data_IF_735772054771
#
_entry.id   IF_735772054771
#
_cell.length_a   1.000
_cell.length_b   1.000
_cell.length_c   1.000
_cell.angle_alpha   90.00
_cell.angle_beta   90.00
_cell.angle_gamma   90.00
#
_symmetry.space_group_name_H-M   'P 1'
#
loop_
_entity.id
_entity.type
_entity.pdbx_description
1 polymer ?
#
# COMPACT_ATOMS: atom_id res chain seq x y z
N UNK A 1 18.89 -56.50 -3.93
CA UNK A 1 17.96 -55.88 -3.91
C UNK A 1 18.73 -54.15 -3.65
N UNK A 2 19.45 -53.82 -3.97
CA UNK A 2 20.36 -52.20 -3.43
C UNK A 2 20.12 -51.19 -4.73
N UNK A 3 19.76 -51.41 -6.04
CA UNK A 3 19.57 -50.51 -6.97
C UNK A 3 18.32 -49.76 -7.13
N UNK A 4 17.58 -50.28 -6.32
CA UNK A 4 16.18 -49.67 -6.08
C UNK A 4 15.94 -48.58 -5.54
N UNK A 5 16.66 -48.09 -4.42
CA UNK A 5 16.73 -47.15 -3.35
C UNK A 5 17.66 -46.10 -3.33
N UNK A 6 18.57 -46.47 -4.51
CA UNK A 6 19.14 -44.97 -4.69
C UNK A 6 18.98 -44.53 -6.12
N UNK A 7 17.89 -45.00 -6.90
CA UNK A 7 17.48 -44.47 -8.03
C UNK A 7 16.10 -43.35 -7.62
N UNK A 8 15.34 -44.39 -6.34
CA UNK A 8 14.00 -43.62 -6.04
C UNK A 8 15.10 -41.81 -5.05
N UNK A 9 15.89 -41.98 -4.49
CA UNK A 9 16.46 -40.87 -3.73
C UNK A 9 17.08 -39.76 -5.16
N UNK A 10 17.41 -40.20 -5.67
CA UNK A 10 17.66 -39.14 -7.45
C UNK A 10 16.61 -38.32 -7.99
N UNK A 11 15.95 -39.02 -8.12
CA UNK A 11 15.02 -38.86 -8.55
C UNK A 11 14.05 -37.57 -7.64
N UNK A 12 13.76 -37.93 -6.45
CA UNK A 12 13.33 -36.85 -5.58
C UNK A 12 14.25 -36.29 -5.06
N UNK A 13 14.96 -36.04 -5.69
CA UNK A 13 15.97 -34.77 -5.69
C UNK A 13 15.86 -33.88 -6.78
N UNK A 14 15.52 -34.58 -8.15
CA UNK A 14 15.66 -33.62 -9.49
C UNK A 14 14.30 -33.08 -9.21
N UNK A 15 13.34 -34.04 -8.59
CA UNK A 15 11.67 -32.81 -8.49
C UNK A 15 11.92 -31.92 -7.66
N UNK A 16 12.52 -32.10 -6.50
CA UNK A 16 12.76 -31.11 -5.18
C UNK A 16 13.70 -29.98 -6.00
N UNK A 17 14.54 -30.25 -6.77
CA UNK A 17 15.19 -29.31 -7.44
C UNK A 17 14.75 -28.25 -8.37
N UNK A 18 13.84 -29.05 -9.45
CA UNK A 18 13.05 -28.73 -10.13
C UNK A 18 11.41 -27.17 -9.87
N UNK A 19 10.92 -28.01 -8.86
CA UNK A 19 10.02 -27.05 -7.67
C UNK A 19 10.56 -25.90 -6.98
N UNK A 20 11.66 -26.16 -6.70
CA UNK A 20 12.55 -24.75 -6.40
C UNK A 20 12.91 -23.74 -7.40
N UNK A 21 13.85 -24.26 -8.27
CA UNK A 21 13.81 -23.34 -9.51
C UNK A 21 12.62 -22.93 -10.05
N UNK A 22 11.75 -23.99 -10.40
CA UNK A 22 10.55 -23.59 -10.51
C UNK A 22 9.61 -22.56 -9.87
N UNK A 23 9.70 -22.56 -8.46
CA UNK A 23 9.16 -21.60 -7.48
C UNK A 23 9.94 -20.66 -7.72
N UNK A 24 11.68 -20.00 -7.88
CA UNK A 24 12.26 -19.14 -7.97
C UNK A 24 12.01 -18.43 -9.24
N UNK A 25 12.05 -19.16 -10.27
CA UNK A 25 11.92 -18.76 -11.28
C UNK A 25 10.84 -17.97 -11.38
N UNK A 26 9.22 -18.03 -11.31
CA UNK A 26 7.91 -18.03 -10.04
C UNK A 26 7.68 -16.21 -9.85
N UNK A 27 8.81 -16.76 -8.68
CA UNK A 27 8.93 -15.10 -7.80
C UNK A 27 9.86 -14.19 -8.61
N UNK A 28 10.67 -14.70 -9.71
CA UNK A 28 11.02 -13.35 -10.41
C UNK A 28 10.42 -12.97 -11.23
N UNK A 29 9.24 -13.92 -11.96
CA UNK A 29 8.01 -12.79 -12.85
C UNK A 29 7.03 -12.88 -12.22
N UNK A 30 7.03 -12.28 -10.84
CA UNK A 30 6.08 -11.17 -9.82
C UNK A 30 6.66 -9.59 -10.30
N UNK A 31 5.87 -9.08 -11.18
CA UNK A 31 6.04 -7.86 -11.68
C UNK A 31 5.84 -7.34 -10.26
N UNK A 32 7.46 -6.59 -9.69
CA UNK A 32 7.51 -5.64 -8.78
C UNK A 32 6.64 -4.25 -8.35
N UNK A 33 5.76 -4.44 -7.55
CA UNK A 33 4.84 -3.26 -7.42
C UNK A 33 5.18 -1.91 -7.74
N UNK A 34 6.62 -1.81 -7.49
CA UNK A 34 7.31 -0.41 -7.92
C UNK A 34 7.51 -0.10 -9.49
N UNK A 35 7.08 -0.94 -10.55
CA UNK A 35 7.08 -0.73 -11.70
C UNK A 35 6.22 -0.02 -12.08
N UNK A 36 4.74 0.17 -11.21
CA UNK A 36 3.26 0.98 -11.34
C UNK A 36 3.93 2.39 -11.50
N UNK A 37 4.97 2.75 -10.59
CA UNK A 37 5.36 4.10 -10.63
C UNK A 37 5.79 5.13 -12.08
N UNK A 38 6.52 3.92 -12.65
CA UNK A 38 6.55 4.84 -14.28
C UNK A 38 5.57 5.10 -15.11
N UNK A 39 4.32 4.72 -14.61
CA UNK A 39 2.87 5.14 -15.59
C UNK A 39 2.34 6.41 -14.76
N UNK A 40 2.73 6.92 -13.58
CA UNK A 40 2.69 7.93 -12.60
C UNK A 40 3.26 9.32 -13.12
N UNK A 41 2.55 10.45 -12.61
CA UNK A 41 3.76 11.68 -12.98
C UNK A 41 4.61 11.86 -12.06
N UNK A 42 5.66 12.27 -12.53
CA UNK A 42 6.93 13.43 -11.26
C UNK A 42 5.76 14.34 -10.53
N UNK A 43 6.67 14.77 -10.08
CA UNK A 43 6.43 16.02 -8.60
C UNK A 43 5.26 15.99 -8.23
N UNK A 44 4.48 14.34 -7.46
CA UNK A 44 3.46 14.49 -6.83
C UNK A 44 3.81 15.33 -5.43
N UNK A 45 2.59 15.18 -4.44
CA UNK A 45 2.52 15.66 -3.13
C UNK A 45 2.42 14.25 -2.26
N UNK A 46 2.79 13.24 -2.80
CA UNK A 46 2.71 11.58 -2.32
C UNK A 46 2.93 11.14 -3.27
N UNK A 47 3.34 9.63 -3.02
CA UNK A 47 3.24 8.47 -3.61
C UNK A 47 2.88 7.39 -2.54
N UNK A 48 2.19 6.31 -3.45
CA UNK A 48 1.74 5.40 -2.56
C UNK A 48 1.63 3.83 -3.35
N UNK A 49 2.58 3.10 -3.15
CA UNK A 49 2.93 1.75 -3.62
C UNK A 49 2.00 0.37 -2.43
N UNK A 50 0.85 -0.43 -2.83
CA UNK A 50 0.64 -1.12 -2.48
C UNK A 50 0.90 -2.62 -2.94
N UNK A 51 1.51 -3.84 -2.56
CA UNK A 51 1.65 -4.79 -3.16
C UNK A 51 0.91 -6.19 -2.08
N UNK A 52 -0.56 -6.07 -2.31
CA UNK A 52 -1.46 -7.36 -1.43
C UNK A 52 -1.03 -8.52 -1.57
N UNK A 53 -0.52 -8.89 -2.85
CA UNK A 53 0.42 -10.07 -2.98
C UNK A 53 1.69 -10.62 -2.09
N UNK A 54 1.84 -9.54 -1.59
CA UNK A 54 2.78 -9.80 -0.46
C UNK A 54 2.32 -9.31 0.58
N UNK A 55 1.25 -8.32 1.46
CA UNK A 55 1.02 -8.09 1.66
C UNK A 55 -0.06 -9.79 2.94
N UNK A 56 -0.89 -10.31 1.66
CA UNK A 56 -1.51 -11.77 1.95
C UNK A 56 -0.79 -13.01 1.99
N UNK A 57 0.79 -12.48 2.09
CA UNK A 57 1.85 -13.84 2.13
C UNK A 57 1.83 -14.49 3.79
N UNK A 58 1.57 -12.93 4.59
CA UNK A 58 1.38 -13.40 6.07
C UNK A 58 -0.18 -13.76 6.10
N UNK A 59 -0.13 -14.56 7.12
CA UNK A 59 -1.51 -15.67 7.46
C UNK A 59 -2.04 -14.36 7.97
N UNK A 60 -1.63 -13.62 9.21
CA UNK A 60 -2.84 -12.90 9.62
C UNK A 60 -3.06 -12.08 9.18
N UNK A 61 -2.40 -11.24 8.26
CA UNK A 61 -2.66 -10.09 7.83
C UNK A 61 -3.75 -10.56 6.52
N UNK A 62 -3.81 -11.84 5.95
CA UNK A 62 -4.28 -12.34 5.20
C UNK A 62 -5.88 -12.36 5.81
N UNK A 63 -5.88 -12.88 6.98
CA UNK A 63 -7.12 -13.38 7.62
C UNK A 63 -7.89 -11.82 8.22
N UNK A 64 -7.02 -10.84 8.32
CA UNK A 64 -7.51 -9.32 8.98
C UNK A 64 -7.88 -8.79 7.54
N UNK A 65 -7.60 -8.90 5.76
CA UNK A 65 -7.90 -8.52 5.05
C UNK A 65 -9.33 -9.17 4.54
N UNK A 66 -9.14 -10.73 4.68
CA UNK A 66 -10.39 -11.35 4.36
C UNK A 66 -11.63 -10.51 5.33
N UNK A 67 -11.68 -10.80 6.80
CA UNK A 67 -12.63 -10.76 7.57
C UNK A 67 -11.78 -8.78 8.18
N UNK A 68 -12.04 -8.04 7.66
CA UNK A 68 -11.94 -6.39 8.46
C UNK A 68 -13.40 -7.00 9.94
N UNK A 69 -12.43 -6.23 10.49
CA UNK A 69 -13.42 -6.56 11.93
C UNK A 69 -14.39 -5.26 11.84
N UNK A 70 -15.49 -5.46 11.91
CA UNK A 70 -16.75 -4.46 12.23
C UNK A 70 -17.58 -3.64 11.24
N UNK A 71 -16.27 -3.90 9.70
CA UNK A 71 -16.88 -3.66 8.41
C UNK A 71 -17.89 -4.28 7.72
N UNK A 72 -19.16 -4.23 7.84
CA UNK A 72 -20.16 -4.43 6.91
C UNK A 72 -20.07 -4.12 5.75
N UNK A 73 -19.84 -4.93 4.79
CA UNK A 73 -19.35 -4.05 3.20
C UNK A 73 -20.20 -3.33 2.76
N UNK A 74 -20.27 -2.65 2.48
CA UNK A 74 -21.21 -1.47 1.81
C UNK A 74 -21.87 -1.66 0.52
N UNK A 75 -23.57 -2.16 1.19
CA UNK A 75 -23.87 -2.15 0.03
C UNK A 75 -23.70 -2.15 -1.46
N UNK A 76 -23.25 -1.32 -2.19
CA UNK A 76 -22.55 -1.08 -3.08
C UNK A 76 -21.63 -2.31 -3.70
N UNK A 77 -20.89 -2.61 -2.76
CA UNK A 77 -20.02 -3.32 -2.64
C UNK A 77 -20.17 -4.75 -3.04
N UNK A 78 -21.22 -4.88 -2.27
CA UNK A 78 -21.97 -6.23 -2.29
C UNK A 78 -23.06 -6.33 -4.00
N UNK A 79 -23.14 -4.93 -4.35
CA UNK A 79 -23.37 -5.33 -5.20
C UNK A 79 -22.71 -5.22 -6.84
N UNK A 80 -21.59 -4.76 -6.06
CA UNK A 80 -20.10 -4.62 -7.84
C UNK A 80 -20.00 -6.46 -7.66
N UNK A 81 -19.86 -7.09 -6.23
CA UNK A 81 -19.38 -8.37 -6.22
C UNK A 81 -19.94 -9.43 -6.97
N UNK A 82 -21.58 -9.28 -6.60
CA UNK A 82 -22.50 -9.93 -7.47
C UNK A 82 -22.20 -9.86 -8.80
N UNK A 83 -22.24 -8.71 -9.09
CA UNK A 83 -22.46 -8.11 -10.87
C UNK A 83 -21.56 -8.68 -11.33
N UNK A 84 -19.92 -8.56 -10.98
CA UNK A 84 -18.46 -8.42 -11.67
C UNK A 84 -18.07 -9.68 -11.31
N UNK A 85 -17.84 -10.38 -9.86
CA UNK A 85 -17.56 -11.59 -9.17
C UNK A 85 -16.63 -11.04 -8.69
N UNK A 86 -15.78 -9.24 -8.32
CA UNK A 86 -14.57 -8.77 -8.41
C UNK A 86 -14.37 -8.64 -6.45
N UNK A 87 -13.87 -9.16 -5.77
CA UNK A 87 -13.10 -9.13 -5.04
C UNK A 87 -11.82 -8.38 -4.63
N UNK A 88 -12.11 -7.36 -3.60
CA UNK A 88 -10.67 -6.40 -3.73
C UNK A 88 -9.62 -7.60 -2.93
N UNK A 89 -9.48 -8.06 -2.15
CA UNK A 89 -8.67 -9.15 -1.65
C UNK A 89 -8.01 -10.19 -2.38
N UNK A 90 -8.58 -10.58 -3.59
CA UNK A 90 -8.42 -11.67 -4.46
C UNK A 90 -7.80 -11.46 -5.68
N UNK A 91 -8.61 -9.64 -5.84
CA UNK A 91 -8.37 -9.85 -7.69
C UNK A 91 -7.46 -8.30 -7.57
N UNK A 92 -7.28 -7.32 -6.94
CA UNK A 92 -6.61 -6.38 -6.78
C UNK A 92 -5.11 -7.19 -6.28
N UNK A 93 -4.40 -6.98 -7.27
CA UNK A 93 -3.10 -7.44 -7.04
C UNK A 93 -1.80 -6.62 -6.75
N UNK A 94 -1.42 -5.35 -6.93
CA UNK A 94 -0.88 -4.24 -6.91
C UNK A 94 -1.49 -2.69 -7.11
N UNK A 95 -0.91 -2.06 -6.12
CA UNK A 95 -2.03 -0.30 -6.79
C UNK A 95 -0.71 0.27 -6.80
N UNK A 96 -0.40 1.39 -7.28
CA UNK A 96 0.27 2.67 -7.37
C UNK A 96 -0.38 3.93 -7.58
N UNK A 97 -0.11 5.07 -6.92
CA UNK A 97 -1.06 6.33 -6.42
C UNK A 97 -0.15 7.35 -6.54
N UNK A 98 -0.64 8.25 -7.22
CA UNK A 98 -0.12 9.79 -6.95
C UNK A 98 -1.17 10.45 -6.57
N UNK A 99 -0.88 11.55 -5.37
CA UNK A 99 -1.48 12.60 -4.97
C UNK A 99 -0.96 13.87 -5.83
N UNK A 100 -1.94 14.79 -6.25
CA UNK A 100 -1.58 15.79 -6.94
C UNK A 100 -2.76 17.05 -6.55
N UNK A 101 -2.52 17.48 -5.61
CA UNK A 101 -2.99 18.89 -4.75
C UNK A 101 -4.70 17.70 -4.19
N UNK A 102 -5.82 18.06 -4.60
CA UNK A 102 -6.86 17.48 -4.30
C UNK A 102 -7.24 16.16 -5.46
N UNK A 103 -6.45 16.09 -6.56
CA UNK A 103 -6.47 15.20 -7.52
C UNK A 103 -5.63 13.80 -7.21
N UNK A 104 -6.13 12.48 -7.51
CA UNK A 104 -5.51 11.28 -7.07
C UNK A 104 -4.97 10.63 -8.83
N UNK A 105 -4.29 10.03 -9.23
CA UNK A 105 -3.95 9.31 -10.04
C UNK A 105 -3.47 8.08 -9.60
N UNK A 106 -3.70 6.75 -10.64
CA UNK A 106 -3.08 5.24 -9.87
C UNK A 106 -3.13 4.72 -11.36
N UNK A 107 -2.32 3.52 -10.91
CA UNK A 107 -2.47 2.61 -12.20
C UNK A 107 -2.92 1.04 -10.52
N UNK A 108 -2.83 0.30 -11.35
CA UNK A 108 -2.88 -1.24 -10.74
C UNK A 108 -3.30 -2.55 -11.82
N UNK A 109 -2.56 -3.44 -10.96
CA UNK A 109 -2.80 -4.87 -11.52
C UNK A 109 -4.17 -5.32 -10.86
N UNK A 110 -5.02 -5.46 -11.59
CA UNK A 110 -6.12 -6.34 -11.12
C UNK A 110 -6.24 -7.61 -12.05
N UNK A 111 -6.92 -8.98 -11.53
CA UNK A 111 -7.74 -9.67 -12.46
C UNK A 111 -8.86 -9.83 -12.28
N UNK A 112 -9.77 -8.79 -13.32
CA UNK A 112 -10.87 -8.84 -13.46
C UNK A 112 -11.37 -9.64 -15.09
N UNK A 113 -13.01 -9.65 -14.80
CA UNK A 113 -13.63 -10.49 -15.98
C UNK A 113 -13.87 -9.03 -16.98
N UNK A 114 -13.38 -8.35 -17.95
CA UNK A 114 -12.98 -6.99 -18.13
C UNK A 114 -14.81 -6.83 -19.05
N UNK A 115 -15.22 -7.76 -19.58
CA UNK A 115 -16.61 -7.68 -19.95
C UNK A 115 -17.58 -7.22 -19.27
N UNK A 116 -17.50 -8.25 -18.05
CA UNK A 116 -18.28 -8.18 -17.08
C UNK A 116 -18.26 -6.73 -16.29
N UNK A 117 -16.87 -6.58 -15.80
CA UNK A 117 -17.06 -5.26 -15.76
C UNK A 117 -17.18 -4.18 -16.76
N UNK A 118 -17.15 -3.90 -17.62
CA UNK A 118 -17.95 -2.90 -18.71
C UNK A 118 -19.18 -2.86 -18.45
N UNK A 119 -19.86 -3.83 -18.39
CA UNK A 119 -21.19 -4.38 -18.43
C UNK A 119 -21.98 -3.96 -17.17
N UNK A 120 -21.10 -4.05 -16.01
CA UNK A 120 -21.40 -3.53 -14.61
C UNK A 120 -21.60 -1.61 -14.90
N UNK A 121 -20.18 -1.06 -15.20
CA UNK A 121 -20.45 0.09 -15.65
C UNK A 121 -21.10 0.82 -16.54
N UNK A 122 -21.28 0.38 -17.24
CA UNK A 122 -22.67 1.02 -18.06
C UNK A 122 -23.85 0.59 -16.93
N UNK A 123 -24.26 -0.15 -16.46
CA UNK A 123 -24.80 -0.20 -15.78
C UNK A 123 -25.59 0.36 -14.84
N UNK A 124 -23.99 1.15 -14.48
CA UNK A 124 -23.94 1.84 -13.56
C UNK A 124 -24.12 3.41 -13.84
N UNK A 125 -24.53 3.42 -15.00
CA UNK A 125 -24.56 5.04 -15.71
C UNK A 125 -23.39 5.44 -16.33
N UNK A 126 -22.34 5.21 -16.08
CA UNK A 126 -20.85 5.26 -16.50
C UNK A 126 -20.86 6.38 -17.81
N UNK A 127 -20.21 7.30 -17.69
CA UNK A 127 -20.52 8.38 -19.12
C UNK A 127 -19.23 8.00 -19.92
N UNK A 128 -18.77 7.22 -20.82
CA UNK A 128 -17.78 6.83 -21.64
C UNK A 128 -17.49 8.33 -22.93
N UNK A 129 -16.44 8.14 -22.75
CA UNK A 129 -15.47 9.11 -23.59
C UNK A 129 -14.29 8.33 -24.68
N UNK A 130 -13.61 9.15 -25.02
CA UNK A 130 -12.58 8.05 -25.71
C UNK A 130 -11.17 9.33 -25.90
N UNK A 131 -10.21 8.75 -25.52
CA UNK A 131 -9.03 9.18 -25.14
C UNK A 131 -8.00 8.43 -26.14
N UNK A 132 -7.13 8.92 -26.96
CA UNK A 132 -6.16 8.17 -27.56
C UNK A 132 -6.22 6.50 -27.58
N UNK A 133 -7.71 6.25 -28.27
CA UNK A 133 -8.22 5.14 -28.99
C UNK A 133 -8.59 4.26 -28.17
N UNK A 134 -8.67 4.55 -26.60
CA UNK A 134 -9.27 4.05 -25.89
C UNK A 134 -10.36 5.06 -25.28
N UNK A 135 -11.27 3.80 -24.45
CA UNK A 135 -12.54 4.29 -23.65
C UNK A 135 -12.25 4.24 -22.09
N UNK A 136 -12.51 5.79 -21.76
CA UNK A 136 -12.87 6.31 -20.60
C UNK A 136 -13.99 5.82 -20.20
N UNK A 137 -14.04 5.64 -18.62
CA UNK A 137 -15.31 5.08 -17.81
C UNK A 137 -15.18 5.95 -16.96
N UNK A 138 -16.56 6.86 -16.99
CA UNK A 138 -16.03 7.93 -15.58
C UNK A 138 -17.30 8.06 -14.78
N UNK A 139 -17.66 8.18 -13.33
CA UNK A 139 -18.31 8.32 -12.32
C UNK A 139 -18.60 9.36 -11.38
N UNK A 140 -19.69 9.76 -10.84
CA UNK A 140 -19.83 11.27 -10.27
C UNK A 140 -19.78 12.06 -10.64
N UNK A 141 -20.14 13.40 -9.94
CA UNK A 141 -20.34 14.57 -10.38
C UNK A 141 -19.81 15.68 -10.07
N UNK A 142 -19.03 15.75 -8.42
CA UNK A 142 -18.33 16.53 -7.69
C UNK A 142 -16.87 15.98 -7.99
N UNK A 143 -16.99 14.70 -7.58
CA UNK A 143 -15.14 14.58 -7.69
C UNK A 143 -15.37 12.86 -8.31
N UNK A 144 -15.52 13.38 -10.21
CA UNK A 144 -15.30 12.00 -11.24
C UNK A 144 -14.43 11.13 -10.71
N UNK A 145 -15.06 9.90 -10.66
CA UNK A 145 -13.49 8.89 -10.54
C UNK A 145 -13.66 8.12 -12.16
N UNK A 146 -12.30 8.22 -12.86
CA UNK A 146 -12.13 7.77 -13.97
C UNK A 146 -11.53 7.04 -14.63
N UNK A 147 -11.94 5.60 -15.20
CA UNK A 147 -11.00 4.65 -15.28
C UNK A 147 -10.81 4.30 -17.07
N UNK A 148 -9.45 3.88 -17.29
CA UNK A 148 -9.28 3.34 -18.22
C UNK A 148 -8.30 1.91 -18.54
N UNK A 149 -8.67 1.08 -18.84
CA UNK A 149 -7.93 -0.44 -19.36
C UNK A 149 -6.60 -0.10 -20.46
N UNK A 150 -5.93 -0.63 -19.53
CA UNK A 150 -4.18 0.02 -20.30
C UNK A 150 -4.34 -1.42 -21.11
N UNK A 151 -4.18 -2.53 -20.15
CA UNK A 151 -3.95 -3.76 -21.07
C UNK A 151 -5.01 -4.61 -20.39
N UNK A 152 -5.37 -5.85 -20.43
CA UNK A 152 -5.74 -7.26 -19.86
C UNK A 152 -5.87 -6.81 -18.57
N UNK A 153 -4.53 -6.63 -17.69
CA UNK A 153 -4.81 -6.51 -16.51
C UNK A 153 -4.08 -5.35 -15.53
N UNK A 154 -3.64 -4.81 -16.58
CA UNK A 154 -3.44 -3.13 -15.97
C UNK A 154 -4.70 -2.01 -16.75
N UNK A 155 -4.76 -1.23 -15.24
CA UNK A 155 -5.82 -0.74 -15.60
C UNK A 155 -5.15 1.05 -14.63
N UNK A 156 -5.38 2.34 -15.46
CA UNK A 156 -4.99 3.45 -15.05
C UNK A 156 -6.50 3.78 -14.66
N UNK A 157 -6.37 4.73 -13.14
CA UNK A 157 -7.47 5.79 -13.21
C UNK A 157 -7.63 6.73 -11.70
N UNK A 158 -8.20 8.25 -12.47
CA UNK A 158 -8.10 9.03 -11.30
C UNK A 158 -9.07 9.63 -10.85
N UNK A 159 -8.99 10.21 -9.73
CA UNK A 159 -9.77 10.77 -8.87
C UNK A 159 -9.94 12.06 -8.65
N UNK A 160 -10.82 13.11 -9.25
CA UNK A 160 -11.00 14.27 -9.11
C UNK A 160 -10.69 14.78 -10.55
N UNK A 161 -9.89 16.00 -10.07
CA UNK A 161 -9.56 16.57 -11.59
C UNK A 161 -10.00 16.52 -12.69
N UNK A 162 -9.24 17.24 -13.78
CA UNK A 162 -9.18 17.12 -15.17
C UNK A 162 -8.79 16.16 -16.47
N UNK A 163 -9.33 15.44 -17.33
CA UNK A 163 -9.49 14.33 -17.61
C UNK A 163 -7.97 14.30 -18.45
N UNK A 164 -7.10 15.42 -18.48
CA UNK A 164 -5.61 15.21 -18.29
C UNK A 164 -4.49 14.31 -18.08
N UNK A 165 -5.22 14.08 -16.54
CA UNK A 165 -4.31 13.34 -15.45
C UNK A 165 -4.08 11.52 -16.34
N UNK A 166 -5.22 11.47 -16.82
CA UNK A 166 -4.94 10.03 -17.65
C UNK A 166 -4.29 9.44 -18.93
N UNK A 167 -4.57 11.45 -19.55
CA UNK A 167 -3.77 11.44 -20.83
C UNK A 167 -2.32 11.39 -20.52
N UNK A 168 -1.71 11.95 -19.57
CA UNK A 168 -0.10 11.73 -19.19
C UNK A 168 0.18 10.28 -18.36
N UNK A 169 -0.97 9.17 -18.13
CA UNK A 169 0.00 7.70 -18.19
C UNK A 169 -0.65 7.37 -19.16
N UNK A 170 -1.50 7.69 -20.10
CA UNK A 170 -1.36 6.89 -21.57
C UNK A 170 0.00 7.14 -22.19
N UNK A 171 0.28 8.48 -22.34
CA UNK A 171 1.64 9.09 -22.99
C UNK A 171 2.50 8.21 -21.97
N UNK A 172 2.63 7.87 -20.90
CA UNK A 172 4.02 6.87 -20.12
C UNK A 172 3.61 5.69 -20.45
N UNK A 173 2.41 4.92 -20.90
CA UNK A 173 2.29 3.55 -21.12
C UNK A 173 3.09 3.53 -22.17
N UNK A 174 2.70 4.46 -23.26
CA UNK A 174 2.98 4.39 -25.05
C UNK A 174 4.65 4.72 -25.40
N UNK A 175 5.48 5.09 -23.89
CA UNK A 175 6.28 6.03 -23.99
C UNK A 175 7.07 6.71 -24.36
N UNK A 176 6.14 7.93 -25.02
CA UNK A 176 5.98 9.39 -25.18
C UNK A 176 5.91 10.32 -24.52
N UNK A 177 6.29 10.19 -22.77
CA UNK A 177 6.21 11.11 -21.89
C UNK A 177 8.07 11.27 -21.58
N UNK A 178 8.34 12.18 -21.00
CA UNK A 178 9.89 12.78 -20.85
C UNK A 178 10.12 12.36 -19.48
N UNK A 179 9.12 11.99 -18.39
CA UNK A 179 9.49 11.99 -17.31
C UNK A 179 8.34 10.57 -16.49
N UNK A 180 9.14 10.28 -15.39
CA UNK A 180 7.54 9.22 -14.36
C UNK A 180 8.32 9.52 -13.10
N UNK A 181 7.35 9.21 -12.24
CA UNK A 181 7.36 8.73 -10.82
C UNK A 181 8.61 7.84 -10.52
N UNK A 182 8.99 6.97 -11.08
CA UNK A 182 9.98 5.99 -11.31
C UNK A 182 11.45 6.74 -11.24
N UNK A 183 11.47 7.44 -12.25
CA UNK A 183 12.23 8.18 -12.76
C UNK A 183 12.86 9.24 -11.85
N UNK A 184 12.20 10.01 -11.40
CA UNK A 184 12.32 11.34 -10.31
C UNK A 184 12.50 10.21 -8.69
N UNK A 185 11.94 9.34 -8.48
CA UNK A 185 12.19 8.92 -7.02
C UNK A 185 13.81 8.13 -7.03
N UNK A 186 14.23 7.41 -8.34
CA UNK A 186 15.29 6.98 -8.71
C UNK A 186 16.19 7.57 -8.26
N UNK A 187 16.05 8.78 -9.30
CA UNK A 187 17.34 10.52 -9.03
C UNK A 187 17.30 10.88 -8.03
N UNK A 188 16.39 11.00 -7.20
CA UNK A 188 16.71 10.99 -5.41
C UNK A 188 17.36 10.24 -4.29
N UNK A 189 17.61 9.17 -4.58
CA UNK A 189 17.80 7.80 -4.04
C UNK A 189 16.22 7.29 -3.11
N UNK A 190 15.05 7.61 -3.52
CA UNK A 190 14.15 7.36 -3.00
C UNK A 190 13.99 6.04 -2.94
N UNK A 191 13.71 5.76 -4.25
CA UNK A 191 13.85 3.93 -4.69
C UNK A 191 14.46 3.02 -4.02
N UNK A 192 15.40 3.43 -3.53
CA UNK A 192 16.44 2.71 -2.77
C UNK A 192 16.13 2.30 -1.47
N UNK A 193 15.64 3.46 -0.94
CA UNK A 193 14.69 2.81 0.40
C UNK A 193 13.66 2.46 0.29
N UNK A 194 12.97 1.58 -0.53
CA UNK A 194 12.01 0.56 -1.28
C UNK A 194 12.51 -0.76 -0.90
N UNK A 195 12.01 -1.47 0.36
CA UNK A 195 12.87 -2.89 0.63
C UNK A 195 12.03 -3.79 0.04
N UNK A 196 12.93 -5.03 -0.19
CA UNK A 196 12.31 -5.91 -0.77
C UNK A 196 11.06 -6.26 -0.01
N UNK A 197 10.50 -7.28 -0.71
CA UNK A 197 8.99 -7.72 -0.05
C UNK A 197 8.52 -6.70 0.82
N UNK A 198 8.53 -5.30 -0.01
CA UNK A 198 7.60 -4.64 0.58
C UNK A 198 6.11 -4.84 0.22
N UNK A 199 5.50 -5.01 1.16
CA UNK A 199 3.49 -4.97 0.97
C UNK A 199 3.12 -3.48 0.84
N UNK A 200 3.35 -2.65 1.23
CA UNK A 200 3.13 -0.90 1.27
C UNK A 200 4.78 -0.01 1.42
N UNK A 201 4.72 0.81 0.48
CA UNK A 201 5.42 2.05 0.57
C UNK A 201 4.86 3.29 0.06
N UNK A 202 5.23 4.14 1.19
CA UNK A 202 4.82 5.91 0.76
C UNK A 202 5.54 7.14 0.79
N UNK A 203 5.48 7.56 0.16
CA UNK A 203 6.59 8.65 0.32
C UNK A 203 5.68 9.70 0.17
N UNK A 204 5.17 11.04 0.95
CA UNK A 204 4.97 11.83 0.94
C UNK A 204 6.07 13.09 1.21
N UNK A 205 5.85 14.19 0.49
CA UNK A 205 6.11 15.46 0.96
C UNK A 205 4.88 16.63 1.47
N UNK A 206 5.83 16.46 3.15
CA UNK A 206 4.46 17.04 4.15
C UNK A 206 4.60 18.24 3.78
N UNK A 207 4.95 19.45 3.58
CA UNK A 207 4.84 20.73 3.31
C UNK A 207 3.88 20.93 2.36
N UNK A 208 3.73 19.69 0.99
CA UNK A 208 2.71 20.14 -0.31
C UNK A 208 1.08 19.55 0.90
N UNK A 209 1.04 18.04 1.51
CA UNK A 209 -0.25 17.86 1.80
C UNK A 209 -0.62 18.39 3.57
N UNK A 210 0.26 18.97 3.97
CA UNK A 210 0.03 20.10 5.17
C UNK A 210 -0.92 21.60 4.59
N UNK A 211 -0.34 21.98 3.27
CA UNK A 211 -1.02 23.16 2.70
C UNK A 211 -2.17 22.20 2.03
N UNK A 212 -2.93 21.33 1.61
CA UNK A 212 -4.09 21.02 0.93
C UNK A 212 -5.42 20.48 2.68
N UNK A 213 -4.37 20.15 3.10
CA UNK A 213 -5.04 19.53 4.75
C UNK A 213 -4.65 20.13 5.83
N UNK A 214 -5.35 21.71 6.65
CA UNK A 214 -4.54 22.21 7.34
C UNK A 214 -4.68 21.53 8.80
N UNK A 215 -5.48 20.86 8.41
CA UNK A 215 -5.94 20.04 10.15
C UNK A 215 -4.76 18.61 10.39
N UNK A 216 -4.04 18.69 9.20
CA UNK A 216 -3.21 17.69 9.04
C UNK A 216 -3.89 15.95 9.19
N UNK A 217 -2.66 15.34 9.16
CA UNK A 217 -3.72 13.90 9.01
C UNK A 217 -3.32 13.24 10.30
N UNK A 218 -4.62 12.63 10.22
CA UNK A 218 -5.36 11.84 11.04
C UNK A 218 -4.80 10.08 11.19
N UNK A 219 -4.39 9.69 12.52
CA UNK A 219 -4.09 8.37 12.42
C UNK A 219 -5.08 7.56 13.63
N UNK A 220 -6.18 6.98 13.14
CA UNK A 220 -7.29 6.37 13.96
C UNK A 220 -7.87 7.43 14.89
N UNK A 221 -8.10 7.12 16.24
CA UNK A 221 -8.44 8.22 17.36
C UNK A 221 -7.57 9.50 17.48
N UNK A 222 -6.20 9.23 16.79
CA UNK A 222 -5.54 10.02 17.12
C UNK A 222 -5.27 11.28 16.18
N UNK A 223 -5.62 12.71 16.27
CA UNK A 223 -5.74 13.94 15.42
C UNK A 223 -4.23 14.11 15.63
N UNK A 224 -3.09 14.13 15.13
CA UNK A 224 -1.93 14.61 14.63
C UNK A 224 -2.02 16.00 14.54
N UNK A 225 -2.15 17.26 15.12
CA UNK A 225 -2.47 18.41 14.70
C UNK A 225 -1.32 18.53 13.71
N UNK A 226 -1.11 19.66 12.64
CA UNK A 226 -0.02 20.38 12.11
C UNK A 226 1.08 20.46 12.87
N UNK A 227 0.88 21.23 14.04
CA UNK A 227 1.91 21.45 14.77
C UNK A 227 3.01 20.69 15.18
N UNK A 228 2.02 19.20 15.31
CA UNK A 228 2.95 18.25 15.42
C UNK A 228 4.09 17.91 14.25
N UNK A 229 3.65 18.10 12.89
CA UNK A 229 4.92 18.23 12.18
C UNK A 229 5.06 19.33 11.37
N UNK A 230 5.47 20.29 12.41
CA UNK A 230 6.01 21.46 12.35
C UNK A 230 7.58 20.90 11.89
N UNK A 231 7.83 22.00 10.53
CA UNK A 231 9.23 21.18 10.16
C UNK A 231 9.39 19.93 9.53
N UNK A 232 8.67 19.62 9.20
CA UNK A 232 8.69 17.93 8.42
C UNK A 232 8.84 18.66 6.94
N UNK A 233 9.52 17.89 6.50
CA UNK A 233 9.83 18.09 4.72
C UNK A 233 9.18 16.83 4.12
N UNK A 234 9.53 15.26 4.84
CA UNK A 234 9.32 14.25 3.92
C UNK A 234 8.84 13.20 4.95
N UNK A 235 8.24 12.43 4.58
CA UNK A 235 7.54 11.04 5.22
C UNK A 235 8.07 9.77 4.12
N UNK A 236 8.63 8.95 4.48
CA UNK A 236 8.45 7.31 3.62
C UNK A 236 8.23 6.14 4.89
N UNK A 237 7.19 5.71 4.64
CA UNK A 237 6.99 4.62 5.19
C UNK A 237 7.27 3.49 4.57
N UNK A 238 7.31 2.05 5.14
CA UNK A 238 7.15 1.03 4.45
C UNK A 238 6.78 -0.08 5.26
N UNK A 239 6.39 -1.19 4.68
CA UNK A 239 5.57 -2.43 5.50
C UNK A 239 6.16 -3.76 4.88
N UNK A 240 7.38 -4.26 5.58
CA UNK A 240 7.53 -5.59 4.76
C UNK A 240 7.31 -6.50 5.88
N UNK A 241 6.56 -7.59 4.59
CA UNK A 241 5.32 -8.57 5.22
C UNK A 241 6.21 -9.81 4.83
N UNK A 242 6.27 -10.68 5.96
CA UNK A 242 6.61 -11.91 5.70
C UNK A 242 5.86 -13.04 6.04
N UNK A 243 6.25 -14.72 6.44
CA UNK A 243 4.94 -15.38 6.92
C UNK A 243 4.94 -15.48 8.39
N UNK A 244 6.15 -14.73 9.26
CA UNK A 244 6.11 -14.62 10.28
C UNK A 244 6.60 -13.24 11.39
N UNK A 245 6.51 -12.28 10.22
CA UNK A 245 6.83 -10.90 11.16
C UNK A 245 6.17 -9.95 10.29
N UNK A 246 6.12 -8.77 10.39
CA UNK A 246 5.43 -7.57 9.53
C UNK A 246 6.46 -6.34 10.45
N UNK A 247 7.70 -6.28 9.33
CA UNK A 247 8.06 -4.86 10.35
C UNK A 247 7.34 -3.28 9.19
N UNK A 248 7.30 -2.93 10.04
CA UNK A 248 6.79 -1.12 10.02
C UNK A 248 8.12 -0.25 10.12
N UNK A 249 8.36 0.45 9.47
CA UNK A 249 9.05 2.02 8.93
C UNK A 249 8.60 3.14 8.77
N UNK A 250 9.15 4.43 9.74
CA UNK A 250 8.08 5.58 9.20
C UNK A 250 9.76 5.91 9.65
N UNK A 251 10.06 6.93 8.10
CA UNK A 251 11.45 7.69 8.45
C UNK A 251 10.53 8.94 8.40
N UNK A 252 10.42 9.90 9.30
CA UNK A 252 10.55 11.54 9.45
C UNK A 252 11.62 12.72 8.91
N UNK A 253 11.76 12.88 7.46
CA UNK A 253 13.11 14.11 7.27
C UNK A 253 12.57 15.28 7.60
N UNK A 254 13.12 15.74 8.66
CA UNK A 254 13.07 17.32 9.44
C UNK A 254 13.70 17.96 8.35
N UNK A 255 12.83 19.61 8.60
CA UNK A 255 14.03 20.59 8.17
C UNK A 255 15.49 21.15 8.69
N UNK A 256 15.66 21.07 9.93
CA UNK A 256 16.58 20.60 10.59
C UNK A 256 17.00 19.64 11.60
N UNK A 257 18.33 19.48 12.60
CA UNK A 257 18.39 18.62 13.67
C UNK A 257 17.71 18.80 14.73
N UNK A 258 16.83 20.48 15.01
CA UNK A 258 15.96 20.63 16.26
C UNK A 258 14.80 20.70 16.36
N UNK A 259 13.96 20.54 14.82
CA UNK A 259 12.70 20.28 14.34
C UNK A 259 12.91 18.60 14.58
N UNK A 260 13.60 18.06 14.44
CA UNK A 260 13.69 16.48 13.81
C UNK A 260 14.09 15.97 15.70
N UNK A 261 14.56 16.25 16.64
CA UNK A 261 14.73 16.45 18.05
C UNK A 261 13.36 16.58 18.92
N UNK A 262 12.63 18.07 18.52
CA UNK A 262 11.35 18.21 18.97
C UNK A 262 10.35 17.27 18.65
N UNK A 263 9.90 16.74 17.39
CA UNK A 263 9.32 15.47 17.24
C UNK A 263 9.66 13.94 17.57
N UNK A 264 10.95 14.00 17.78
CA UNK A 264 11.06 12.48 18.14
C UNK A 264 10.79 12.58 19.93
N UNK A 265 10.86 13.58 20.89
CA UNK A 265 10.63 13.99 22.22
C UNK A 265 9.18 13.91 22.37
N UNK A 266 8.49 14.51 21.21
CA UNK A 266 7.17 14.45 21.21
C UNK A 266 6.35 13.22 21.11
N UNK A 267 6.84 12.45 19.99
CA UNK A 267 6.12 10.96 19.78
C UNK A 267 6.24 10.31 21.30
N UNK A 268 8.30 10.45 21.40
CA UNK A 268 8.42 9.39 22.96
C UNK A 268 7.24 9.91 24.09
N UNK A 269 7.12 10.99 24.33
CA UNK A 269 6.34 11.43 25.53
C UNK A 269 4.84 10.80 25.14
N UNK A 270 4.14 10.66 24.48
CA UNK A 270 3.07 9.79 23.81
C UNK A 270 3.17 8.66 23.75
N UNK A 271 3.94 8.15 23.62
CA UNK A 271 4.57 6.85 23.35
C UNK A 271 4.61 6.14 24.95
N UNK A 272 5.05 7.14 26.24
CA UNK A 272 5.15 6.74 27.21
C UNK A 272 3.45 7.20 28.11
N UNK A 273 2.74 7.95 27.49
CA UNK A 273 1.31 8.44 28.13
C UNK A 273 0.50 7.12 27.42
N UNK A 274 0.27 6.29 26.34
CA UNK A 274 -0.06 5.86 25.99
C UNK A 274 0.17 4.37 26.74
N UNK A 275 1.80 3.96 26.61
CA UNK A 275 2.26 2.20 27.61
C UNK A 275 1.51 3.31 28.74
N UNK A 276 1.25 4.11 29.45
CA UNK A 276 1.00 4.23 31.09
C UNK A 276 -0.68 4.28 31.29
N UNK A 277 -1.42 4.20 30.26
CA UNK A 277 -2.70 4.06 30.50
C UNK A 277 -3.18 2.52 30.25
N UNK A 278 -3.78 1.74 31.19
CA UNK A 278 -4.14 0.95 31.39
C UNK A 278 -5.49 0.79 30.91
N UNK A 279 -5.82 -0.80 30.25
CA UNK A 279 -6.93 -0.43 30.03
C UNK A 279 -7.94 -0.87 31.61
N UNK A 280 -9.00 -0.35 31.78
CA UNK A 280 -9.69 -0.34 33.07
C UNK A 280 -10.24 -1.43 33.28
N UNK A 281 -9.74 -1.94 34.68
CA UNK A 281 -10.45 -3.19 35.10
C UNK A 281 -12.02 -3.56 34.84
N UNK A 282 -12.12 -4.50 33.97
CA UNK A 282 -13.34 -5.02 34.41
C UNK A 282 -14.27 -4.70 32.82
N UNK A 283 -13.78 -4.13 31.83
CA UNK A 283 -14.09 -4.10 30.26
C UNK A 283 -13.41 -5.17 29.09
N UNK A 284 -12.79 -6.48 29.65
CA UNK A 284 -11.99 -6.76 28.54
C UNK A 284 -12.41 -8.07 28.26
N UNK A 285 -13.78 -7.50 26.88
CA UNK A 285 -13.64 -8.38 25.80
C UNK A 285 -13.02 -7.71 24.67
N UNK A 286 -11.88 -6.91 24.87
CA UNK A 286 -11.42 -6.24 23.50
C UNK A 286 -9.99 -7.18 23.98
N UNK A 287 -8.96 -7.00 22.58
CA UNK A 287 -8.04 -7.65 23.04
C UNK A 287 -6.80 -6.79 23.24
N UNK A 288 -5.81 -7.18 24.11
CA UNK A 288 -4.78 -6.66 24.78
C UNK A 288 -3.73 -5.91 23.36
N UNK A 289 -3.53 -4.90 23.13
CA UNK A 289 -3.08 -4.57 22.16
C UNK A 289 -1.73 -3.62 22.73
N UNK A 290 -1.29 -3.57 23.84
CA UNK A 290 -0.42 -3.13 24.76
C UNK A 290 1.23 -3.81 24.12
N UNK A 291 0.91 -5.16 24.05
CA UNK A 291 2.49 -5.34 23.30
C UNK A 291 2.82 -5.00 21.95
N UNK A 292 1.68 -4.60 20.80
CA UNK A 292 2.00 -4.17 19.86
C UNK A 292 2.68 -2.86 20.12
N UNK A 293 2.04 -1.88 21.10
CA UNK A 293 2.63 -0.73 20.84
C UNK A 293 4.22 -0.51 21.74
N UNK A 294 4.15 -1.80 22.45
CA UNK A 294 5.53 -1.86 23.29
C UNK A 294 6.42 -2.58 22.23
N UNK A 295 6.25 -2.53 21.00
CA UNK A 295 7.20 -3.16 19.73
C UNK A 295 7.87 -1.95 19.15
N UNK A 296 7.11 -0.57 19.33
CA UNK A 296 7.54 0.86 18.79
C UNK A 296 8.75 1.37 19.58
N UNK A 297 9.71 1.29 18.23
CA UNK A 297 10.91 1.73 18.90
C UNK A 297 11.10 3.61 17.88
N UNK A 298 11.49 4.71 19.23
CA UNK A 298 11.80 5.63 18.38
C UNK A 298 13.38 6.53 18.57
N UNK A 299 13.55 6.74 16.91
CA UNK A 299 14.86 7.23 17.18
C UNK A 299 15.58 8.26 16.34
N UNK A 300 15.77 9.50 16.41
CA UNK A 300 16.22 10.21 15.94
C UNK A 300 17.83 10.12 15.39
N UNK A 301 18.34 10.35 13.97
CA UNK A 301 19.99 10.64 13.69
C UNK A 301 19.79 11.65 12.84
N UNK A 302 20.88 12.58 12.76
CA UNK A 302 20.55 13.62 12.35
C UNK A 302 19.40 14.46 11.95
N UNK A 303 18.90 14.87 10.59
CA UNK A 303 17.62 15.57 10.35
C UNK A 303 16.61 14.71 10.42
N UNK A 304 16.10 13.65 11.00
CA UNK A 304 15.63 12.13 10.75
C UNK A 304 15.52 11.88 11.97
N UNK A 305 13.43 11.98 11.69
CA UNK A 305 13.25 10.76 13.21
C UNK A 305 12.58 9.48 12.37
N UNK A 306 13.35 8.56 12.99
CA UNK A 306 12.61 7.15 12.68
C UNK A 306 11.92 6.46 14.06
N UNK A 307 11.05 5.66 13.15
CA UNK A 307 9.89 5.09 14.43
C UNK A 307 9.70 3.86 13.43
N UNK A 308 10.21 2.43 14.48
CA UNK A 308 10.22 0.79 14.06
C UNK A 308 9.30 0.61 14.66
N UNK A 309 8.49 -0.50 14.16
CA UNK A 309 7.57 -1.59 14.69
C UNK A 309 7.94 -3.18 14.18
N UNK A 310 8.37 -3.78 14.99
CA UNK A 310 8.73 -5.11 14.84
C UNK A 310 7.49 -5.94 14.94
N UNK A 311 6.71 -6.78 14.48
CA UNK A 311 5.73 -7.95 15.19
C UNK A 311 5.43 -9.24 14.94
N UNK A 312 6.38 -9.87 15.82
CA UNK A 312 6.87 -10.99 15.56
C UNK A 312 5.40 -12.19 15.45
N UNK A 313 5.35 -13.27 15.32
CA UNK A 313 4.24 -14.64 15.18
C UNK A 313 3.43 -13.83 16.12
N UNK A 314 3.76 -13.65 17.60
CA UNK A 314 3.37 -13.86 18.97
C UNK A 314 2.27 -12.46 18.78
N UNK A 315 2.46 -11.34 18.36
CA UNK A 315 2.25 -10.24 18.19
C UNK A 315 0.99 -10.34 17.00
N UNK A 316 1.40 -10.56 16.06
CA UNK A 316 0.28 -11.20 14.98
C UNK A 316 -0.36 -12.10 15.11
N UNK A 317 -0.45 -13.47 15.92
CA UNK A 317 -1.82 -14.21 16.55
C UNK A 317 -2.58 -12.90 17.51
N UNK A 318 -2.12 -11.96 17.75
CA UNK A 318 -3.08 -11.04 18.61
C UNK A 318 -3.96 -10.55 17.59
N UNK A 319 -3.38 -10.24 16.61
CA UNK A 319 -4.26 -9.12 15.25
C UNK A 319 -5.18 -10.16 15.00
N UNK A 320 -4.71 -11.32 14.74
CA UNK A 320 -5.51 -12.30 14.25
C UNK A 320 -6.88 -12.82 15.10
N UNK A 321 -7.07 -11.90 16.21
CA UNK A 321 -7.79 -12.45 17.20
C UNK A 321 -7.38 -13.68 17.75
N UNK A 322 -6.38 -14.41 17.22
CA UNK A 322 -6.39 -15.70 18.16
C UNK A 322 -5.67 -15.45 19.89
N UNK A 323 -6.75 -15.41 20.45
CA UNK A 323 -6.12 -15.53 21.77
C UNK A 323 -6.12 -16.96 22.49
N UNK A 324 -4.87 -17.13 22.83
CA UNK A 324 -5.29 -18.62 23.01
C UNK A 324 -6.15 -19.02 24.05
#
# INVERSE_FOLDING_TARGET
MKGRKHWIAITAVIIIGAVVVAWMVLLRFRKDARDLLRFLPPDADAYAVFDLDILQSNPALKKLLAEPPDVSPATDYQQLLRQTGFRYQSDLRQLATAKLGRDWVGTTLVDVDRPRWVSYLESQGAEKSELEGRTVYSFGTEHPFRLIFLDDRLVAFAVGGEPALLMGVLDRFAGNSPGSAAEELGRNGLLDRYPANNGLWFVGRMERLLALNPEGPSIGPFQFGKDWWEGSKMVIASVVSSPLHLDVHLENQCQDAASAERMANAFQAVLAIVQAVRPPEGTSNGTDYSPLLAALTIRQADESVFMDWHWDASMLALLAGESR
#
